data_IF_111082887573
#
_entry.id   IF_111082887573
#
_cell.length_a   1.000
_cell.length_b   1.000
_cell.length_c   1.000
_cell.angle_alpha   90.00
_cell.angle_beta   90.00
_cell.angle_gamma   90.00
#
_symmetry.space_group_name_H-M   'P 1'
#
loop_
_entity.id
_entity.type
_entity.pdbx_description
1 polymer ?
#
# COMPACT_ATOMS: atom_id res chain seq x y z
N UNK A 1 18.69 -29.59 11.95
CA UNK A 1 18.87 -30.52 10.68
C UNK A 1 17.35 -30.19 10.25
N UNK A 2 16.95 -29.25 9.21
CA UNK A 2 16.17 -29.33 7.91
C UNK A 2 16.04 -28.28 7.29
N UNK A 3 17.44 -28.46 6.34
CA UNK A 3 17.39 -28.09 5.14
C UNK A 3 16.41 -28.47 3.92
N UNK A 4 15.32 -28.67 4.04
CA UNK A 4 14.72 -29.16 3.11
C UNK A 4 14.65 -28.11 1.53
N UNK A 5 15.70 -28.35 0.43
CA UNK A 5 15.60 -28.22 -1.07
C UNK A 5 14.58 -27.11 -1.22
N UNK A 6 15.39 -26.00 -0.93
CA UNK A 6 14.17 -24.70 -1.69
C UNK A 6 14.40 -24.73 -3.10
N UNK A 7 13.29 -25.53 -3.60
CA UNK A 7 12.68 -25.48 -5.10
C UNK A 7 12.50 -24.04 -5.52
N UNK A 8 13.38 -23.71 -6.52
CA UNK A 8 13.18 -22.22 -6.97
C UNK A 8 11.49 -22.08 -7.67
N UNK A 9 10.79 -21.00 -7.10
CA UNK A 9 9.48 -20.73 -7.43
C UNK A 9 8.61 -21.29 -6.95
N UNK A 10 8.74 -22.04 -5.54
CA UNK A 10 8.12 -22.71 -4.37
C UNK A 10 7.75 -21.66 -3.19
N UNK A 11 7.00 -21.65 -2.72
CA UNK A 11 6.83 -20.67 -1.42
C UNK A 11 7.49 -22.06 -0.12
N UNK A 12 8.13 -21.19 0.74
CA UNK A 12 8.93 -22.23 1.99
C UNK A 12 7.54 -22.05 2.65
N UNK A 13 7.73 -23.61 3.50
CA UNK A 13 6.30 -23.91 4.17
C UNK A 13 5.29 -23.47 4.76
N UNK A 14 6.58 -22.62 5.70
CA UNK A 14 6.11 -21.33 6.15
C UNK A 14 4.56 -20.53 5.50
N UNK A 15 4.62 -20.43 4.58
CA UNK A 15 4.00 -18.89 3.67
C UNK A 15 3.35 -20.22 2.55
N UNK A 16 3.23 -21.22 2.67
CA UNK A 16 2.42 -22.26 1.91
C UNK A 16 0.48 -21.89 1.92
N UNK A 17 0.41 -22.13 3.14
CA UNK A 17 -0.62 -21.35 3.83
C UNK A 17 -1.27 -20.16 3.07
N UNK A 18 -0.70 -19.08 2.84
CA UNK A 18 -0.88 -17.80 2.29
C UNK A 18 -1.34 -18.15 0.91
N UNK A 19 -0.98 -18.73 0.15
CA UNK A 19 -1.79 -18.71 -1.42
C UNK A 19 -3.05 -19.51 -1.33
N UNK A 20 -3.97 -18.67 -1.59
CA UNK A 20 -5.31 -19.23 -2.32
C UNK A 20 -5.06 -19.65 -3.45
N UNK A 21 -5.84 -20.36 -4.18
CA UNK A 21 -6.18 -21.00 -5.25
C UNK A 21 -7.45 -20.85 -5.79
N UNK A 22 -7.87 -20.75 -7.14
CA UNK A 22 -8.94 -20.86 -7.89
C UNK A 22 -10.07 -22.13 -7.25
N UNK A 23 -9.34 -23.39 -7.80
CA UNK A 23 -9.58 -24.64 -7.59
C UNK A 23 -9.55 -25.32 -6.36
N UNK A 24 -10.15 -26.56 -5.82
CA UNK A 24 -9.93 -27.15 -4.42
C UNK A 24 -9.02 -26.58 -3.48
N UNK A 25 -10.37 -25.06 -2.66
CA UNK A 25 -9.81 -24.64 -1.62
C UNK A 25 -9.36 -25.06 -1.02
N UNK A 26 -9.48 -26.25 0.11
CA UNK A 26 -9.01 -27.14 0.60
C UNK A 26 -8.36 -27.62 0.90
N UNK A 27 -7.56 -28.26 -0.55
CA UNK A 27 -6.54 -28.93 -1.01
C UNK A 27 -4.89 -28.80 -0.13
N UNK A 28 -4.46 -29.52 0.74
CA UNK A 28 -3.02 -28.49 0.98
C UNK A 28 -2.35 -28.89 0.13
N UNK A 29 -0.99 -27.95 0.06
CA UNK A 29 -0.10 -27.87 -0.86
C UNK A 29 0.91 -28.44 -1.53
N UNK A 30 0.79 -29.33 -0.69
CA UNK A 30 2.02 -30.80 -0.95
C UNK A 30 1.02 -31.59 -1.64
N UNK A 31 -0.02 -32.16 -1.41
CA UNK A 31 -0.68 -33.06 -2.08
C UNK A 31 -1.34 -32.15 -3.72
N UNK A 32 -1.64 -31.15 -3.51
CA UNK A 32 -2.03 -30.28 -5.03
C UNK A 32 -0.84 -31.03 -5.53
N UNK A 33 0.53 -30.29 -5.05
CA UNK A 33 1.87 -30.41 -5.82
C UNK A 33 2.10 -32.13 -6.71
N UNK A 34 1.73 -32.93 -5.71
CA UNK A 34 1.88 -34.03 -6.11
C UNK A 34 0.85 -34.28 -7.47
N UNK A 35 -0.09 -34.10 -7.54
CA UNK A 35 -1.22 -34.29 -8.09
C UNK A 35 -1.29 -33.37 -9.09
N UNK A 36 -0.48 -32.33 -9.43
CA UNK A 36 -0.36 -31.50 -10.12
C UNK A 36 1.08 -32.38 -11.11
N UNK A 37 2.34 -32.62 -10.65
CA UNK A 37 3.15 -33.40 -11.21
C UNK A 37 2.40 -34.50 -12.00
N UNK A 38 1.57 -35.66 -11.28
CA UNK A 38 1.03 -36.84 -12.13
C UNK A 38 -0.05 -36.50 -12.95
N UNK A 39 -0.44 -35.34 -13.00
CA UNK A 39 -1.47 -35.04 -14.18
C UNK A 39 -0.25 -34.71 -15.52
N UNK A 40 1.04 -34.11 -15.20
CA UNK A 40 1.94 -33.40 -16.07
C UNK A 40 2.60 -34.83 -16.87
N UNK A 41 2.63 -35.75 -15.83
CA UNK A 41 3.71 -36.59 -16.00
C UNK A 41 2.63 -37.48 -17.26
N UNK A 42 1.58 -37.57 -16.44
CA UNK A 42 0.25 -38.48 -17.47
C UNK A 42 -0.11 -38.23 -18.66
N UNK A 43 0.05 -36.63 -18.52
CA UNK A 43 -0.34 -35.85 -20.04
C UNK A 43 0.79 -36.35 -21.00
N UNK A 44 2.00 -36.09 -20.60
CA UNK A 44 3.00 -36.25 -21.68
C UNK A 44 3.23 -37.73 -22.35
N UNK A 45 3.01 -38.44 -21.26
CA UNK A 45 2.92 -39.98 -21.65
C UNK A 45 1.59 -40.58 -22.20
N UNK A 46 0.69 -39.97 -22.94
CA UNK A 46 -0.74 -40.01 -23.49
C UNK A 46 0.15 -39.79 -24.36
N UNK A 47 0.35 -38.46 -24.29
CA UNK A 47 0.64 -37.74 -25.77
C UNK A 47 1.70 -38.50 -26.69
N UNK A 48 2.92 -39.27 -25.65
CA UNK A 48 4.07 -40.23 -26.88
C UNK A 48 3.36 -41.66 -26.92
N UNK A 49 2.51 -42.10 -26.54
CA UNK A 49 2.16 -43.35 -27.04
C UNK A 49 0.68 -43.07 -27.83
N UNK A 50 0.00 -41.89 -27.79
CA UNK A 50 -1.57 -42.17 -28.88
C UNK A 50 -0.51 -41.31 -29.90
N UNK A 51 0.38 -40.57 -29.89
CA UNK A 51 0.79 -39.81 -31.19
C UNK A 51 -0.20 -38.59 -31.65
N UNK A 52 -0.89 -38.06 -30.68
CA UNK A 52 -2.18 -37.15 -30.53
C UNK A 52 -2.10 -36.34 -29.62
N UNK A 53 -2.39 -34.95 -29.76
CA UNK A 53 -2.59 -34.06 -28.88
C UNK A 53 -3.74 -33.89 -27.62
N UNK A 54 -5.02 -34.24 -28.14
CA UNK A 54 -5.91 -33.95 -27.15
C UNK A 54 -5.95 -34.77 -25.89
N UNK A 55 -5.79 -36.13 -25.89
CA UNK A 55 -5.82 -36.53 -25.15
C UNK A 55 -4.76 -36.56 -23.67
N UNK A 56 -3.72 -36.22 -24.19
CA UNK A 56 -2.51 -35.91 -22.91
C UNK A 56 -2.79 -34.08 -22.48
N UNK A 57 -3.38 -33.18 -23.28
CA UNK A 57 -3.57 -31.96 -23.75
C UNK A 57 -4.40 -31.82 -22.43
N UNK A 58 -5.87 -32.97 -22.03
CA UNK A 58 -6.64 -32.77 -21.20
C UNK A 58 -6.35 -32.68 -19.98
N UNK A 59 -5.09 -33.75 -19.54
CA UNK A 59 -4.53 -33.56 -18.37
C UNK A 59 -3.70 -32.30 -17.82
N UNK A 60 -2.64 -32.04 -18.68
CA UNK A 60 -2.10 -31.04 -18.50
C UNK A 60 -3.13 -29.68 -18.34
N UNK A 61 -4.38 -29.68 -18.97
CA UNK A 61 -5.14 -28.51 -18.37
C UNK A 61 -5.78 -28.75 -17.32
N UNK A 62 -6.11 -29.72 -16.95
CA UNK A 62 -6.35 -30.63 -15.40
C UNK A 62 -5.05 -30.07 -13.93
N UNK A 63 -4.05 -30.21 -14.62
CA UNK A 63 -3.15 -29.83 -14.04
C UNK A 63 -2.42 -28.19 -13.67
N UNK A 64 -2.94 -27.49 -15.08
CA UNK A 64 -2.53 -26.29 -14.60
C UNK A 64 -4.10 -25.24 -13.97
N UNK A 65 -5.26 -25.97 -14.28
CA UNK A 65 -5.95 -25.48 -13.48
C UNK A 65 -6.08 -25.42 -11.66
N UNK A 66 -5.69 -26.79 -11.55
CA UNK A 66 -5.18 -27.05 -10.05
C UNK A 66 -4.08 -26.44 -9.51
N UNK A 67 -2.87 -25.90 -10.20
CA UNK A 67 -2.34 -25.17 -10.01
C UNK A 67 -2.09 -23.64 -10.17
N UNK A 68 -3.65 -23.02 -10.80
CA UNK A 68 -4.02 -21.51 -10.73
C UNK A 68 -4.17 -21.01 -9.18
N UNK A 69 -3.26 -20.19 -9.17
CA UNK A 69 -3.56 -19.28 -7.62
C UNK A 69 -4.68 -18.12 -7.80
N UNK A 70 -5.65 -17.75 -6.65
CA UNK A 70 -6.24 -16.38 -7.07
C UNK A 70 -5.60 -15.20 -6.28
N UNK A 71 -4.50 -15.54 -5.56
CA UNK A 71 -3.98 -14.66 -5.28
C UNK A 71 -3.36 -14.87 -3.31
N UNK A 72 -2.26 -13.99 -3.35
CA UNK A 72 -2.40 -14.01 -1.84
C UNK A 72 -2.81 -13.17 -0.76
N UNK A 73 -3.32 -13.49 0.03
CA UNK A 73 -4.04 -12.90 0.97
C UNK A 73 -3.37 -12.62 2.48
N UNK A 74 -3.01 -11.31 2.27
CA UNK A 74 -2.13 -10.83 3.21
C UNK A 74 -3.05 -10.44 4.37
N UNK A 75 -4.60 -10.10 3.84
CA UNK A 75 -5.65 -9.55 4.75
C UNK A 75 -5.54 -10.41 6.50
N UNK A 76 -5.23 -12.10 6.43
CA UNK A 76 -5.11 -12.69 7.08
C UNK A 76 -4.28 -12.32 8.35
N UNK A 77 -3.18 -11.74 8.19
CA UNK A 77 -1.80 -11.08 8.77
C UNK A 77 -2.42 -9.90 9.12
N UNK A 78 -3.09 -8.98 8.65
CA UNK A 78 -3.59 -7.63 9.35
C UNK A 78 -4.95 -7.85 10.16
N UNK A 79 -5.57 -9.41 9.67
CA UNK A 79 -7.02 -9.24 11.06
C UNK A 79 -5.98 -9.35 12.83
N UNK A 80 -5.01 -10.06 12.81
CA UNK A 80 -4.15 -10.07 14.12
C UNK A 80 -3.85 -9.09 14.55
N UNK A 81 -3.84 -7.65 13.83
CA UNK A 81 -2.96 -6.72 14.55
C UNK A 81 -4.32 -5.80 15.02
N UNK A 82 -3.98 -5.30 16.24
CA UNK A 82 -5.16 -4.29 17.12
C UNK A 82 -4.15 -3.06 16.31
N UNK A 83 -5.09 -2.15 16.18
CA UNK A 83 -4.64 -0.45 16.46
C UNK A 83 -4.37 -0.35 17.57
N UNK A 84 -3.08 -0.41 18.07
CA UNK A 84 -2.63 0.46 19.24
C UNK A 84 -3.03 2.15 19.16
N UNK A 85 -3.96 2.50 19.91
CA UNK A 85 -4.23 3.92 20.56
C UNK A 85 -3.18 4.77 20.40
N UNK A 86 -2.32 4.31 20.78
CA UNK A 86 -0.71 5.09 21.28
C UNK A 86 -0.46 5.63 20.27
N UNK A 87 -0.17 7.28 19.97
CA UNK A 87 0.57 7.65 19.32
C UNK A 87 2.24 7.89 19.50
N UNK A 88 2.97 7.13 18.96
CA UNK A 88 4.72 6.95 19.14
C UNK A 88 5.07 8.55 18.10
N UNK A 89 5.76 9.34 19.24
CA UNK A 89 6.68 10.26 18.73
C UNK A 89 7.61 9.71 18.06
N UNK A 90 8.23 9.88 16.79
CA UNK A 90 9.67 9.19 15.99
C UNK A 90 10.35 10.51 15.25
N UNK A 91 11.33 9.98 15.03
CA UNK A 91 11.88 10.99 13.85
C UNK A 91 11.86 10.98 12.84
N UNK A 92 12.01 12.03 11.78
CA UNK A 92 11.93 12.67 10.63
C UNK A 92 12.33 10.89 9.52
N UNK A 93 13.60 10.34 10.39
CA UNK A 93 14.27 9.43 9.31
C UNK A 93 13.43 8.08 9.45
N UNK A 94 12.38 7.92 10.73
CA UNK A 94 11.67 6.87 10.52
C UNK A 94 10.34 6.83 9.28
N UNK A 95 9.95 7.99 9.69
CA UNK A 95 9.03 8.42 8.35
C UNK A 95 9.56 8.30 6.79
N UNK A 96 11.21 8.61 6.13
CA UNK A 96 11.57 8.16 5.39
C UNK A 96 11.74 6.57 5.52
N UNK A 97 12.01 6.12 6.16
CA UNK A 97 12.52 4.74 6.49
C UNK A 97 11.41 3.79 5.08
N UNK A 98 9.75 4.23 5.54
CA UNK A 98 8.57 3.75 5.37
C UNK A 98 8.40 4.45 3.98
N UNK A 99 8.80 5.31 3.42
CA UNK A 99 8.69 5.89 2.09
C UNK A 99 9.69 4.97 0.96
N UNK A 100 11.24 4.35 1.65
CA UNK A 100 12.07 3.75 1.13
C UNK A 100 11.47 2.35 1.01
N UNK A 101 11.17 1.57 1.89
CA UNK A 101 10.60 0.15 2.09
C UNK A 101 9.33 0.73 0.99
N UNK A 102 7.91 1.26 0.66
CA UNK A 102 7.58 0.98 0.11
C UNK A 102 7.72 0.95 -1.65
N UNK A 103 8.88 1.82 -2.11
CA UNK A 103 9.66 2.37 -3.24
C UNK A 103 10.29 1.00 -3.59
N UNK A 104 10.91 0.19 -2.47
CA UNK A 104 11.46 -0.58 -2.69
C UNK A 104 10.17 -2.06 -3.23
N UNK A 105 9.41 -1.78 -2.12
CA UNK A 105 8.28 -2.50 -2.55
C UNK A 105 7.17 -2.48 -4.12
N UNK A 106 7.52 -1.40 -4.64
CA UNK A 106 6.84 -0.98 -5.66
C UNK A 106 7.60 -1.38 -6.83
N UNK A 107 8.91 -1.48 -6.80
CA UNK A 107 9.92 -2.14 -7.94
C UNK A 107 10.07 -3.60 -7.99
N UNK A 108 10.09 -4.36 -6.44
CA UNK A 108 9.62 -5.56 -6.49
C UNK A 108 8.20 -6.28 -7.42
N UNK A 109 7.00 -5.13 -7.55
CA UNK A 109 5.69 -5.35 -8.26
C UNK A 109 6.21 -5.83 -9.65
N UNK A 110 7.30 -5.22 -10.43
CA UNK A 110 7.45 -5.27 -11.73
C UNK A 110 8.25 -6.62 -12.44
N UNK A 111 8.05 -7.43 -11.80
CA UNK A 111 7.95 -9.01 -12.34
C UNK A 111 7.39 -9.02 -13.69
N UNK A 112 8.35 -9.15 -14.51
CA UNK A 112 8.05 -9.64 -16.44
C UNK A 112 6.90 -11.11 -16.38
N UNK A 113 6.90 -11.86 -15.38
CA UNK A 113 5.71 -12.83 -15.47
C UNK A 113 4.66 -12.15 -14.68
N UNK A 114 4.09 -11.09 -14.40
CA UNK A 114 3.34 -10.77 -13.82
C UNK A 114 2.13 -9.77 -14.66
N UNK A 115 1.45 -10.23 -15.79
CA UNK A 115 1.00 -9.56 -16.49
C UNK A 115 -0.38 -8.09 -15.92
N UNK A 116 -0.43 -7.96 -14.36
CA UNK A 116 -0.91 -6.65 -14.10
C UNK A 116 -0.21 -5.54 -14.50
N UNK A 117 1.62 -5.79 -14.75
CA UNK A 117 2.31 -4.46 -14.90
C UNK A 117 2.76 -4.28 -16.34
N UNK A 118 3.01 -3.13 -17.02
CA UNK A 118 3.05 -2.84 -18.32
C UNK A 118 4.49 -3.39 -18.86
N UNK A 119 5.76 -3.98 -18.06
CA UNK A 119 6.41 -4.95 -18.59
C UNK A 119 6.33 -6.36 -18.38
N UNK A 120 5.33 -6.91 -18.06
CA UNK A 120 4.86 -8.32 -17.90
C UNK A 120 3.91 -8.28 -19.09
N UNK A 121 3.12 -7.17 -19.05
CA UNK A 121 2.02 -7.33 -20.58
C UNK A 121 3.08 -7.62 -21.72
N UNK A 122 3.84 -6.57 -22.01
CA UNK A 122 4.98 -6.65 -22.52
C UNK A 122 6.03 -7.59 -23.48
N UNK A 123 6.33 -8.40 -21.86
CA UNK A 123 6.94 -9.98 -22.26
C UNK A 123 5.76 -10.94 -22.31
N UNK A 124 4.73 -10.77 -22.20
CA UNK A 124 3.72 -11.86 -22.85
C UNK A 124 3.34 -12.05 -23.95
N UNK A 125 3.17 -10.08 -24.30
CA UNK A 125 3.12 -10.29 -26.36
C UNK A 125 4.08 -10.87 -26.91
N UNK A 126 5.75 -10.39 -26.80
CA UNK A 126 6.51 -10.88 -26.97
C UNK A 126 6.59 -12.29 -27.44
N UNK A 127 6.58 -13.11 -25.90
CA UNK A 127 6.63 -14.68 -25.72
C UNK A 127 5.42 -15.18 -26.56
N UNK A 128 4.03 -14.66 -26.62
CA UNK A 128 3.35 -15.09 -27.83
C UNK A 128 3.44 -14.93 -29.51
N UNK A 129 4.14 -13.76 -29.46
CA UNK A 129 4.90 -13.75 -31.25
C UNK A 129 5.48 -15.06 -31.16
N UNK A 130 6.60 -14.62 -30.26
CA UNK A 130 7.52 -15.87 -30.17
C UNK A 130 7.18 -17.30 -30.93
N UNK A 131 6.01 -17.49 -29.80
CA UNK A 131 5.25 -19.06 -29.91
C UNK A 131 4.80 -19.14 -31.12
N UNK A 132 4.06 -18.04 -31.45
CA UNK A 132 3.52 -18.17 -33.03
C UNK A 132 4.41 -17.97 -33.94
N UNK A 133 5.62 -17.72 -34.07
CA UNK A 133 7.26 -17.78 -35.28
C UNK A 133 7.48 -18.94 -34.45
N UNK A 134 8.11 -20.05 -33.44
CA UNK A 134 8.17 -20.97 -33.79
C UNK A 134 7.44 -21.97 -33.82
N UNK A 135 5.81 -22.14 -33.97
CA UNK A 135 4.99 -22.79 -34.52
C UNK A 135 4.87 -23.16 -36.27
N UNK A 136 5.03 -21.81 -36.77
CA UNK A 136 5.12 -21.54 -37.97
C UNK A 136 6.51 -22.35 -38.45
N UNK A 137 7.65 -22.16 -37.63
CA UNK A 137 9.05 -23.04 -37.92
C UNK A 137 8.82 -24.93 -37.63
N UNK A 138 7.65 -24.82 -36.60
CA UNK A 138 7.71 -26.41 -36.09
C UNK A 138 6.85 -27.12 -37.05
N UNK A 139 5.75 -26.57 -37.70
CA UNK A 139 4.67 -26.90 -38.59
C UNK A 139 5.20 -27.59 -39.48
N UNK A 140 6.40 -28.00 -40.00
CA UNK A 140 6.94 -28.56 -40.85
C UNK A 140 7.14 -29.59 -40.31
N UNK A 141 7.75 -30.15 -39.28
CA UNK A 141 7.73 -31.19 -38.57
C UNK A 141 6.52 -32.29 -38.07
N UNK A 142 5.25 -31.44 -38.60
CA UNK A 142 3.95 -32.22 -38.82
C UNK A 142 3.03 -32.53 -37.16
N UNK A 143 2.80 -33.29 -36.76
CA UNK A 143 2.65 -33.78 -36.10
C UNK A 143 2.68 -33.46 -34.23
N UNK A 144 4.46 -33.91 -34.43
CA UNK A 144 4.77 -33.43 -33.22
C UNK A 144 5.06 -31.52 -32.89
N UNK A 145 5.21 -30.79 -33.65
CA UNK A 145 5.31 -29.77 -34.05
C UNK A 145 3.36 -28.86 -33.10
N UNK A 146 2.44 -29.53 -33.69
CA UNK A 146 1.29 -29.32 -32.75
C UNK A 146 1.24 -29.92 -31.21
N UNK A 147 1.88 -31.06 -31.04
CA UNK A 147 1.51 -31.41 -29.53
C UNK A 147 1.92 -30.32 -29.24
N UNK A 148 3.82 -30.06 -29.45
CA UNK A 148 4.35 -29.15 -28.64
C UNK A 148 3.98 -27.72 -28.27
N UNK A 149 3.06 -27.34 -29.20
CA UNK A 149 2.46 -26.08 -29.68
C UNK A 149 1.54 -25.48 -28.38
N UNK A 150 0.66 -27.09 -28.17
CA UNK A 150 -0.82 -27.33 -27.36
C UNK A 150 -0.25 -27.02 -26.04
N UNK A 151 1.04 -27.92 -25.70
CA UNK A 151 1.52 -27.72 -24.47
C UNK A 151 2.09 -26.46 -23.58
N UNK A 152 2.76 -25.77 -25.01
CA UNK A 152 3.39 -24.98 -24.80
C UNK A 152 2.55 -23.47 -24.41
N UNK A 153 1.28 -23.45 -25.06
CA UNK A 153 0.08 -22.90 -24.76
C UNK A 153 -0.44 -23.57 -23.69
N UNK A 154 -0.68 -24.66 -22.84
CA UNK A 154 -1.52 -24.89 -21.73
C UNK A 154 -0.47 -24.81 -20.31
N UNK A 155 0.90 -24.90 -20.11
CA UNK A 155 1.28 -24.82 -19.21
C UNK A 155 1.86 -23.10 -19.16
N UNK A 156 2.29 -22.84 -20.32
CA UNK A 156 3.22 -21.28 -20.00
C UNK A 156 2.04 -20.37 -19.90
N UNK A 157 0.85 -19.86 -20.84
CA UNK A 157 0.00 -18.78 -20.24
C UNK A 157 -0.82 -18.63 -19.22
N UNK A 158 -1.04 -19.43 -18.54
CA UNK A 158 -1.73 -19.64 -17.51
C UNK A 158 -0.21 -18.87 -16.22
N UNK A 159 0.45 -18.89 -16.62
CA UNK A 159 2.02 -19.04 -15.68
C UNK A 159 1.78 -17.16 -15.35
N UNK A 160 1.49 -16.49 -16.55
CA UNK A 160 1.25 -14.63 -16.56
C UNK A 160 0.10 -14.77 -15.66
N UNK A 161 -0.70 -15.10 -15.52
CA UNK A 161 -2.33 -15.02 -15.00
C UNK A 161 -2.35 -15.51 -13.44
N UNK A 162 -1.27 -16.57 -13.16
CA UNK A 162 -1.16 -17.14 -11.88
C UNK A 162 -0.68 -16.10 -11.07
N UNK A 163 -1.18 -16.54 -10.00
CA UNK A 163 -0.76 -15.62 -8.42
C UNK A 163 -0.96 -13.83 -9.04
N UNK A 164 -1.80 -13.32 -9.98
CA UNK A 164 -2.04 -11.42 -9.95
C UNK A 164 -1.85 -10.95 -8.35
N UNK A 165 -0.85 -10.28 -8.15
CA UNK A 165 -0.38 -10.06 -6.76
C UNK A 165 -1.06 -8.78 -7.18
N UNK A 166 -2.23 -8.32 -6.68
CA UNK A 166 -2.70 -7.19 -5.87
C UNK A 166 -2.29 -6.82 -5.07
N UNK A 167 -1.32 -6.21 -4.98
CA UNK A 167 -0.75 -5.82 -3.85
C UNK A 167 -1.86 -4.41 -4.22
N UNK A 168 -2.65 -4.03 -2.69
CA UNK A 168 -3.06 -2.74 -2.79
C UNK A 168 -2.55 -1.18 -2.58
N UNK A 169 -1.79 -1.16 -3.66
CA UNK A 169 -1.23 -0.04 -4.03
C UNK A 169 -1.53 1.37 -3.33
N UNK A 170 -2.68 1.64 -2.97
CA UNK A 170 -3.25 2.41 -2.23
C UNK A 170 -2.71 2.64 -1.01
N UNK A 171 -1.57 2.38 -0.30
CA UNK A 171 -1.74 2.64 0.88
C UNK A 171 -1.62 3.35 1.57
N UNK A 172 -2.76 3.94 2.21
CA UNK A 172 -3.23 5.03 2.45
C UNK A 172 -2.04 6.11 3.63
N UNK A 173 -1.44 5.18 4.00
CA UNK A 173 -0.20 5.51 5.10
C UNK A 173 0.99 6.35 3.95
N UNK A 174 1.05 5.66 2.90
CA UNK A 174 2.06 6.48 1.84
C UNK A 174 1.74 7.62 1.45
N UNK A 175 0.33 8.20 1.32
CA UNK A 175 -0.14 8.93 0.82
C UNK A 175 -0.02 10.45 1.96
N UNK A 176 -0.20 9.88 3.37
CA UNK A 176 -0.03 10.75 4.82
C UNK A 176 1.27 10.84 4.55
N UNK A 177 2.08 10.09 4.75
CA UNK A 177 3.88 10.27 4.56
C UNK A 177 4.10 11.22 3.77
N UNK A 178 3.76 11.33 2.32
CA UNK A 178 4.61 11.81 1.29
C UNK A 178 4.18 13.57 2.14
N UNK A 179 2.81 13.77 2.16
CA UNK A 179 2.32 15.15 2.62
C UNK A 179 3.43 15.26 4.07
N UNK A 180 3.64 14.78 4.78
CA UNK A 180 4.04 14.96 6.19
C UNK A 180 5.53 15.12 5.63
N UNK A 181 6.31 14.83 4.60
CA UNK A 181 8.07 14.74 4.19
C UNK A 181 7.67 16.23 3.68
N UNK A 182 6.96 16.46 2.41
CA UNK A 182 6.66 17.47 1.88
C UNK A 182 6.23 18.72 2.65
N UNK A 183 5.87 18.72 4.03
CA UNK A 183 5.18 19.89 5.02
C UNK A 183 6.44 19.99 6.23
N UNK A 184 7.63 19.05 5.89
CA UNK A 184 8.40 19.23 6.53
C UNK A 184 9.78 20.13 6.41
N UNK A 185 9.66 19.34 4.58
CA UNK A 185 10.79 20.39 3.96
C UNK A 185 10.45 21.46 4.05
N UNK A 186 9.08 22.24 3.74
CA UNK A 186 8.39 23.62 3.76
C UNK A 186 8.48 24.01 5.48
N UNK A 187 8.28 23.38 6.40
CA UNK A 187 8.30 23.99 7.57
C UNK A 187 10.14 24.18 7.79
N UNK A 188 10.84 23.54 7.45
CA UNK A 188 12.55 24.42 7.71
C UNK A 188 12.88 24.95 7.03
N UNK A 189 12.14 25.62 6.10
CA UNK A 189 12.30 27.07 5.60
C UNK A 189 11.45 27.96 5.52
N UNK A 190 10.26 28.06 6.74
CA UNK A 190 9.63 29.00 7.34
C UNK A 190 9.80 29.15 8.89
N UNK A 191 10.72 28.37 9.52
CA UNK A 191 10.73 28.03 10.84
C UNK A 191 11.64 29.37 11.33
N UNK A 192 10.71 29.52 12.87
CA UNK A 192 11.75 30.42 13.45
C UNK A 192 12.76 29.87 14.49
N UNK A 193 13.88 30.40 15.41
CA UNK A 193 14.23 29.25 16.64
C UNK A 193 13.09 29.34 17.42
N UNK A 194 13.63 27.72 18.37
CA UNK A 194 12.74 27.33 18.85
C UNK A 194 11.44 26.98 18.50
N UNK A 195 11.07 26.69 16.90
CA UNK A 195 10.50 26.07 16.64
C UNK A 195 10.61 24.24 16.13
N UNK A 196 9.75 22.98 16.80
CA UNK A 196 10.32 22.14 16.62
C UNK A 196 9.23 21.46 15.81
N UNK A 197 9.67 20.43 14.72
CA UNK A 197 8.60 19.57 14.37
C UNK A 197 8.86 17.84 14.71
N UNK A 198 7.63 17.66 15.34
CA UNK A 198 7.30 16.36 15.81
C UNK A 198 6.91 15.20 15.45
N UNK A 199 6.91 14.31 14.67
CA UNK A 199 6.28 13.51 13.23
C UNK A 199 5.95 12.09 14.70
N UNK A 200 4.71 11.80 14.73
CA UNK A 200 4.09 10.69 15.43
C UNK A 200 3.50 9.62 14.34
N UNK A 201 3.92 8.26 14.74
CA UNK A 201 3.39 7.20 14.14
C UNK A 201 2.42 6.43 15.18
N UNK A 202 1.03 6.14 14.57
CA UNK A 202 0.45 5.42 15.60
C UNK A 202 0.57 4.01 14.65
N UNK A 203 0.63 2.92 15.39
CA UNK A 203 1.61 1.80 15.73
C UNK A 203 0.45 0.52 15.91
N UNK A 204 0.33 -0.54 15.14
CA UNK A 204 -0.33 -1.53 15.30
C UNK A 204 0.47 -3.13 15.57
N UNK A 205 0.18 -3.63 17.09
CA UNK A 205 0.98 -4.51 17.41
C UNK A 205 0.23 -6.06 17.38
N UNK A 206 1.06 -7.14 16.69
CA UNK A 206 0.73 -8.64 16.85
C UNK A 206 0.90 -9.34 17.91
N UNK A 207 -0.42 -9.64 17.91
CA UNK A 207 -0.23 -10.25 19.64
C UNK A 207 0.55 -11.68 19.53
N UNK A 208 0.80 -11.89 18.61
CA UNK A 208 1.80 -13.41 18.62
C UNK A 208 3.23 -13.13 18.53
N UNK A 209 3.53 -12.31 17.43
CA UNK A 209 5.25 -12.30 17.25
C UNK A 209 5.43 -10.73 17.74
N UNK A 210 4.95 -9.77 18.84
CA UNK A 210 5.03 -8.49 19.30
C UNK A 210 5.04 -7.48 18.00
N UNK A 211 5.28 -8.13 16.75
CA UNK A 211 5.88 -7.10 16.03
C UNK A 211 5.25 -5.89 15.75
N UNK A 212 5.52 -4.95 15.43
CA UNK A 212 4.39 -3.52 15.20
C UNK A 212 4.72 -3.15 13.48
N UNK A 213 3.35 -2.91 13.04
CA UNK A 213 3.26 -1.98 11.91
C UNK A 213 2.93 -0.75 12.15
N UNK A 214 3.24 0.37 10.95
CA UNK A 214 2.75 1.82 11.31
C UNK A 214 1.35 1.52 10.12
N UNK A 215 0.09 1.94 10.68
CA UNK A 215 -1.16 2.78 10.66
C UNK A 215 -1.21 3.60 9.63
N UNK A 216 -0.40 5.04 10.46
CA UNK A 216 -0.84 5.91 10.51
C UNK A 216 0.32 7.19 10.70
N UNK A 217 0.02 8.30 10.70
CA UNK A 217 1.40 9.42 10.96
C UNK A 217 0.52 10.78 10.82
N UNK A 218 1.01 11.27 12.12
CA UNK A 218 0.62 12.92 12.23
C UNK A 218 1.81 13.75 12.55
N UNK A 219 1.77 14.44 12.74
CA UNK A 219 2.82 15.55 13.17
C UNK A 219 2.18 16.67 13.46
N UNK A 220 3.24 17.09 15.15
CA UNK A 220 2.61 18.24 16.24
C UNK A 220 4.45 19.55 15.96
N UNK A 221 3.57 20.69 15.94
CA UNK A 221 4.66 21.57 16.41
C UNK A 221 4.70 22.39 17.59
N UNK A 222 6.00 22.04 18.31
CA UNK A 222 6.09 22.48 19.41
C UNK A 222 6.81 23.89 19.74
N UNK A 223 6.87 24.34 20.21
CA UNK A 223 7.59 25.52 20.76
C UNK A 223 8.55 25.58 21.79
N UNK A 224 9.53 26.42 21.95
CA UNK A 224 10.68 26.85 22.92
C UNK A 224 9.65 27.70 24.22
N UNK A 225 9.52 27.16 25.22
CA UNK A 225 9.21 28.11 26.38
C UNK A 225 7.54 28.15 25.96
N UNK A 226 6.89 27.19 25.58
CA UNK A 226 5.49 27.27 25.40
C UNK A 226 4.80 27.50 27.28
N UNK A 227 4.07 28.42 27.25
CA UNK A 227 3.32 28.75 28.86
C UNK A 227 2.37 27.10 29.10
N UNK A 228 2.12 27.23 30.40
CA UNK A 228 1.58 26.41 30.65
C UNK A 228 0.46 25.95 30.69
N UNK A 229 -0.24 25.27 29.75
CA UNK A 229 -1.97 24.91 29.15
C UNK A 229 -1.37 25.57 27.52
N UNK A 230 -0.54 25.43 26.81
CA UNK A 230 -0.56 25.42 25.27
C UNK A 230 -0.18 23.89 24.89
N UNK A 231 -0.42 23.30 24.11
CA UNK A 231 -0.14 22.27 23.80
C UNK A 231 0.67 22.55 22.23
N UNK A 232 0.29 23.35 21.73
CA UNK A 232 1.43 23.15 20.20
C UNK A 232 -0.18 23.17 19.08
N UNK A 233 0.42 22.93 17.63
CA UNK A 233 -0.19 22.86 16.61
C UNK A 233 0.06 21.62 16.49
N UNK A 234 -1.36 20.80 16.28
CA UNK A 234 -1.31 19.48 15.86
C UNK A 234 -1.45 19.27 14.34
N UNK A 235 -0.89 19.12 13.57
CA UNK A 235 -1.63 18.72 12.22
C UNK A 235 -2.58 17.56 11.78
N UNK A 236 -3.37 17.18 11.02
CA UNK A 236 -4.02 16.23 10.97
C UNK A 236 -4.03 15.62 9.74
N UNK A 237 -4.66 14.74 9.02
CA UNK A 237 -4.30 13.90 7.66
C UNK A 237 -5.44 12.74 7.57
N UNK A 238 -6.33 13.38 7.08
CA UNK A 238 -7.88 12.64 6.75
C UNK A 238 -7.75 12.22 5.01
N UNK A 239 -8.52 10.99 5.09
CA UNK A 239 -8.09 10.48 3.80
C UNK A 239 -9.97 10.01 3.45
N UNK A 240 -10.78 10.63 2.61
CA UNK A 240 -11.75 10.62 2.04
C UNK A 240 -11.38 9.79 1.10
N UNK A 241 -12.47 8.46 0.96
CA UNK A 241 -12.42 7.95 -0.09
C UNK A 241 -13.79 8.05 -1.24
N UNK A 242 -13.25 8.75 -2.14
CA UNK A 242 -14.88 8.80 -3.45
C UNK A 242 -14.43 7.71 -4.61
N UNK A 243 -15.20 7.09 -4.78
CA UNK A 243 -15.00 5.87 -5.51
C UNK A 243 -14.25 5.23 -5.91
N UNK A 244 -13.51 4.78 -4.54
CA UNK A 244 -12.36 4.00 -4.35
C UNK A 244 -11.06 5.16 -4.66
N UNK A 245 -10.82 6.11 -4.64
CA UNK A 245 -9.72 7.28 -4.72
C UNK A 245 -9.89 7.48 -3.20
N UNK A 246 -8.55 7.75 -2.95
CA UNK A 246 -8.53 8.36 -1.48
C UNK A 246 -8.09 9.80 -1.73
N UNK A 247 -8.82 11.14 -1.28
CA UNK A 247 -8.41 12.08 -1.45
C UNK A 247 -7.83 12.51 -0.18
N UNK A 248 -6.58 13.03 0.01
CA UNK A 248 -5.85 13.55 1.17
C UNK A 248 -7.19 14.88 1.78
N UNK A 249 -7.58 15.37 2.84
CA UNK A 249 -7.92 16.40 3.62
C UNK A 249 -6.85 16.56 4.84
N UNK A 250 -6.67 17.71 4.76
CA UNK A 250 -5.05 18.63 5.64
C UNK A 250 -5.94 19.41 6.44
N UNK A 251 -5.74 19.52 8.11
CA UNK A 251 -6.22 20.41 8.64
C UNK A 251 -5.44 20.94 10.28
N UNK A 252 -4.93 21.92 10.14
CA UNK A 252 -4.19 21.97 12.01
C UNK A 252 -5.17 22.69 13.05
N UNK A 253 -4.82 21.57 14.02
CA UNK A 253 -5.43 22.06 15.29
C UNK A 253 -4.78 23.24 16.49
N UNK A 254 -5.01 24.09 16.82
CA UNK A 254 -4.22 24.49 17.83
C UNK A 254 -4.53 24.28 19.33
N UNK A 255 -4.11 23.89 20.07
CA UNK A 255 -5.04 23.20 21.57
C UNK A 255 -4.31 23.56 22.52
N UNK A 256 -5.17 24.27 23.75
CA UNK A 256 -4.68 24.52 24.67
C UNK A 256 -5.49 24.23 26.12
N UNK A 257 -5.54 24.24 27.11
CA UNK A 257 -5.91 23.99 28.44
C UNK A 257 -7.42 24.98 28.18
N UNK A 258 -8.54 24.27 28.94
CA UNK A 258 -9.94 25.20 28.91
C UNK A 258 -9.92 26.62 29.73
N UNK A 259 -9.92 27.31 28.94
CA UNK A 259 -9.83 28.90 29.52
C UNK A 259 -8.83 29.65 28.81
N UNK A 260 -7.89 29.18 28.37
CA UNK A 260 -6.58 29.85 27.88
C UNK A 260 -6.86 30.96 27.07
N UNK A 261 -8.72 30.91 26.79
CA UNK A 261 -8.91 32.39 25.58
C UNK A 261 -8.64 32.18 24.02
N UNK A 262 -8.27 31.00 23.46
CA UNK A 262 -8.21 30.89 22.04
C UNK A 262 -9.28 31.76 21.10
N UNK A 263 -10.30 32.00 21.73
CA UNK A 263 -11.53 32.06 20.87
C UNK A 263 -10.93 33.81 20.56
N UNK A 264 -10.67 34.53 21.25
CA UNK A 264 -9.94 35.74 20.60
C UNK A 264 -9.18 36.25 19.79
N UNK A 265 -8.49 35.04 19.27
CA UNK A 265 -7.67 34.49 17.84
C UNK A 265 -8.37 34.60 16.89
N UNK A 266 -9.70 34.11 16.91
CA UNK A 266 -10.66 33.92 15.42
C UNK A 266 -10.38 35.09 14.18
N UNK A 267 -10.52 36.39 15.01
CA UNK A 267 -10.81 36.98 14.47
C UNK A 267 -9.37 37.92 13.92
N UNK A 268 -8.52 37.71 14.54
CA UNK A 268 -7.11 38.43 14.52
C UNK A 268 -6.00 37.50 13.90
N UNK A 269 -6.23 36.37 13.66
CA UNK A 269 -5.39 35.48 12.63
C UNK A 269 -5.59 36.04 11.54
N UNK A 270 -4.74 36.44 10.79
CA UNK A 270 -5.07 36.57 8.93
C UNK A 270 -4.76 35.51 7.96
N UNK A 271 -6.12 35.31 7.82
CA UNK A 271 -6.79 34.11 7.01
C UNK A 271 -6.88 34.53 5.62
N UNK A 272 -6.69 33.88 4.48
CA UNK A 272 -7.39 34.29 2.87
C UNK A 272 -8.71 33.73 2.84
N UNK A 273 -9.49 33.79 2.13
CA UNK A 273 -10.56 33.90 1.85
C UNK A 273 -10.97 32.17 1.49
N UNK A 274 -9.98 31.32 1.53
CA UNK A 274 -10.12 29.59 0.89
C UNK A 274 -9.65 29.14 2.05
N UNK A 275 -9.20 29.56 3.59
CA UNK A 275 -9.22 28.89 4.52
C UNK A 275 -9.85 29.64 5.95
N UNK A 276 -10.46 28.68 6.74
CA UNK A 276 -11.65 28.62 7.54
C UNK A 276 -10.95 28.43 8.69
N UNK A 277 -10.50 29.72 9.98
CA UNK A 277 -10.47 29.58 11.69
C UNK A 277 -11.28 29.19 12.38
N UNK A 278 -12.43 28.41 13.18
CA UNK A 278 -13.19 27.78 13.80
C UNK A 278 -12.31 27.39 15.26
N UNK A 279 -13.13 28.35 16.30
CA UNK A 279 -12.89 27.98 17.90
C UNK A 279 -13.69 26.63 17.88
N UNK A 280 -13.30 25.78 18.71
CA UNK A 280 -14.26 25.02 19.31
C UNK A 280 -13.65 24.89 20.66
N UNK A 281 -14.65 24.79 21.69
CA UNK A 281 -13.98 24.49 22.99
C UNK A 281 -14.94 24.15 23.81
N UNK A 282 -14.63 22.94 24.63
CA UNK A 282 -14.84 22.31 25.53
C UNK A 282 -15.07 22.21 26.83
N UNK A 283 -15.20 21.54 27.63
CA UNK A 283 -14.64 21.31 29.01
C UNK A 283 -13.46 21.12 29.27
N UNK A 284 -12.90 19.90 28.32
CA UNK A 284 -11.26 19.27 28.37
C UNK A 284 -10.51 20.41 27.78
N UNK A 285 -10.74 21.08 26.66
CA UNK A 285 -9.55 21.84 25.65
C UNK A 285 -10.04 22.60 25.07
N UNK A 286 -9.47 24.20 24.64
CA UNK A 286 -10.05 25.24 24.08
C UNK A 286 -9.06 24.86 22.73
N UNK A 287 -9.33 24.59 22.08
CA UNK A 287 -9.17 24.49 20.18
C UNK A 287 -9.89 25.44 18.83
N UNK A 288 -8.88 25.71 18.62
CA UNK A 288 -8.55 26.54 17.49
C UNK A 288 -8.19 25.29 16.20
N UNK A 289 -9.16 25.53 15.03
CA UNK A 289 -9.06 24.38 13.94
C UNK A 289 -9.22 25.57 12.79
N UNK A 290 -8.21 24.58 11.85
CA UNK A 290 -7.63 25.81 10.63
C UNK A 290 -7.55 25.05 9.55
N UNK A 291 -8.33 25.40 8.64
CA UNK A 291 -8.50 24.16 7.43
C UNK A 291 -9.27 24.77 6.28
N UNK A 292 -9.28 24.16 5.40
CA UNK A 292 -9.83 24.66 3.81
C UNK A 292 -11.25 25.06 4.06
N UNK A 293 -11.51 26.14 3.90
CA UNK A 293 -13.09 26.46 3.13
C UNK A 293 -13.71 25.46 2.40
N UNK A 294 -14.84 24.74 2.77
CA UNK A 294 -15.22 23.71 1.74
C UNK A 294 -16.26 24.64 1.56
N UNK A 295 -16.95 24.11 -0.06
CA UNK A 295 -18.30 24.24 -0.65
C UNK A 295 -18.68 23.15 -0.28
N UNK A 296 -20.47 23.39 -0.66
CA UNK A 296 -21.17 22.33 -1.46
C UNK A 296 -20.45 21.08 -2.31
N UNK A 297 -19.73 21.99 -3.46
CA UNK A 297 -19.16 21.07 -4.83
C UNK A 297 -17.32 21.13 -4.44
N UNK A 298 -16.57 21.71 -3.82
CA UNK A 298 -15.44 21.61 -3.46
C UNK A 298 -14.88 21.33 -2.00
N UNK A 299 -13.40 20.84 -1.71
CA UNK A 299 -13.07 21.27 -0.01
C UNK A 299 -13.04 19.90 0.53
N UNK A 300 -13.23 18.20 -0.26
CA UNK A 300 -13.28 17.10 -0.24
C UNK A 300 -11.70 16.71 -0.64
N UNK A 301 -10.62 17.79 -1.07
CA UNK A 301 -9.64 17.40 -0.87
C UNK A 301 -8.72 19.04 -0.75
N UNK A 302 -7.76 18.49 -0.11
CA UNK A 302 -6.86 19.44 0.21
C UNK A 302 -5.32 19.67 -0.42
N UNK A 303 -5.10 20.14 -1.67
CA UNK A 303 -3.92 19.68 -2.55
C UNK A 303 -2.43 20.56 -1.29
N UNK A 304 -1.55 20.32 -2.18
CA UNK A 304 -0.11 20.30 -1.43
C UNK A 304 -0.01 21.89 -1.15
N UNK A 305 -0.34 22.77 -2.11
CA UNK A 305 -0.22 24.27 -1.80
C UNK A 305 -0.94 24.67 -0.65
N UNK A 306 -2.63 23.98 -1.01
CA UNK A 306 -3.80 24.30 0.54
C UNK A 306 -2.61 23.83 1.53
N UNK A 307 -2.08 22.85 1.24
CA UNK A 307 -1.37 22.08 2.87
C UNK A 307 -0.54 23.03 3.80
N UNK A 308 -0.01 23.76 2.47
CA UNK A 308 1.12 24.12 2.47
C UNK A 308 0.70 26.30 3.79
N UNK A 309 -0.16 26.27 2.88
CA UNK A 309 -1.20 27.47 3.16
C UNK A 309 -1.45 27.71 4.19
N UNK A 310 -2.61 26.60 5.07
CA UNK A 310 -3.07 25.96 6.22
C UNK A 310 -1.70 26.23 7.14
N UNK A 311 -0.89 25.15 7.04
CA UNK A 311 0.51 25.13 7.72
C UNK A 311 0.91 26.47 7.97
N UNK A 312 1.23 27.18 7.07
CA UNK A 312 1.24 28.51 7.45
C UNK A 312 0.85 29.39 8.49
N UNK A 313 -0.30 29.33 7.71
CA UNK A 313 -1.46 30.37 8.80
C UNK A 313 -1.26 29.54 9.94
N UNK A 314 -1.40 28.15 10.86
CA UNK A 314 -1.03 27.77 11.69
C UNK A 314 -0.19 28.17 12.80
N UNK A 315 0.88 28.25 12.16
CA UNK A 315 2.38 28.83 12.52
C UNK A 315 2.07 30.59 13.14
N UNK A 316 1.22 31.25 11.79
CA UNK A 316 1.32 32.63 12.19
C UNK A 316 0.77 32.81 13.36
N UNK A 317 -0.86 32.03 13.22
CA UNK A 317 -1.62 32.15 14.50
C UNK A 317 -0.97 31.49 15.75
N UNK A 318 -0.25 30.57 15.48
CA UNK A 318 0.57 29.89 16.91
C UNK A 318 2.03 31.32 17.63
N UNK A 319 2.36 31.57 16.56
CA UNK A 319 3.07 33.02 17.12
C UNK A 319 2.50 34.04 17.70
N UNK A 320 1.33 34.19 16.83
CA UNK A 320 0.43 35.68 17.39
C UNK A 320 -0.30 35.35 19.00
N UNK A 321 -0.58 33.76 19.38
CA UNK A 321 -0.74 33.67 20.78
C UNK A 321 0.07 33.45 21.73
N UNK A 322 1.59 33.19 21.18
CA UNK A 322 2.67 33.03 22.18
C UNK A 322 3.14 34.43 22.43
N UNK A 323 2.85 35.40 21.32
CA UNK A 323 3.43 36.84 21.52
C UNK A 323 2.35 37.31 22.46
N UNK A 324 1.66 36.74 23.39
CA UNK A 324 1.04 37.60 24.34
C UNK A 324 1.69 38.33 25.47
#
# INVERSE_FOLDING_TARGET
MKNRLRIPGFPPPEKQDIVKFHMFKSLPYSTRMKLYLGFVVAGFLFQIIMLKAWPGAILLLLATLLSLVRGYDTSTILGTFRADSNWTTVNIDKILQIEDLNKKMSEWDSDALDISNGKGALVFILMFISLLFATSILGFYGVMGNIFFIDAIILLIPLWFNGIRKILKKDNLRIKVDIVRKLESFFQTIKKDGEHFKPALMLSRDKKTGKCIPLDCRFTITFENMPSGFYGIQAQINLNNVQGTSYPYFYCVIAAEPGFGLANYVKKVPVPKNILVKYEGDENADVLVIRQRTTKTSGYHTNMNACKSIFERSLVAARLILNR
#
